data_IF_060055192626
#
_entry.id   IF_060055192626
#
_cell.length_a   1.000
_cell.length_b   1.000
_cell.length_c   1.000
_cell.angle_alpha   90.00
_cell.angle_beta   90.00
_cell.angle_gamma   90.00
#
_symmetry.space_group_name_H-M   'P 1'
#
loop_
_entity.id
_entity.type
_entity.pdbx_description
1 polymer ?
2 water ?
#
# COMPACT_ATOMS: atom_id res chain seq x y z
N UNK A 1 12.86 -9.73 12.19
CA UNK A 1 14.31 -9.92 12.51
C UNK A 1 15.11 -9.61 11.24
N UNK A 2 15.24 -10.62 10.39
CA UNK A 2 15.96 -10.35 9.12
C UNK A 2 14.95 -9.79 8.13
N UNK A 3 13.70 -10.20 8.09
CA UNK A 3 12.79 -9.53 7.12
C UNK A 3 12.75 -8.04 7.46
N UNK A 4 12.47 -7.72 8.72
CA UNK A 4 12.38 -6.32 9.17
C UNK A 4 13.66 -5.55 8.97
N UNK A 5 14.81 -6.14 9.17
CA UNK A 5 16.13 -5.54 8.98
C UNK A 5 16.34 -5.31 7.48
N UNK A 6 15.77 -6.19 6.67
CA UNK A 6 15.91 -6.03 5.23
C UNK A 6 15.05 -4.88 4.78
N UNK A 7 13.85 -4.75 5.30
CA UNK A 7 12.95 -3.64 4.86
C UNK A 7 13.58 -2.30 5.22
N UNK A 8 14.18 -2.30 6.37
CA UNK A 8 14.91 -1.15 6.94
C UNK A 8 16.02 -0.79 5.97
N UNK A 9 16.89 -1.72 5.59
CA UNK A 9 17.96 -1.48 4.64
C UNK A 9 17.41 -0.89 3.33
N UNK A 10 16.28 -1.43 2.87
CA UNK A 10 15.64 -0.96 1.64
C UNK A 10 15.01 0.41 1.75
N UNK A 11 14.65 0.80 2.96
CA UNK A 11 13.98 2.06 3.27
C UNK A 11 12.45 1.94 3.12
N UNK A 12 11.92 0.80 3.53
CA UNK A 12 10.47 0.56 3.40
C UNK A 12 9.65 0.71 4.69
N UNK A 13 10.34 1.12 5.75
CA UNK A 13 9.82 1.38 7.09
C UNK A 13 9.85 2.87 7.44
N UNK A 14 8.68 3.48 7.46
CA UNK A 14 8.59 4.91 7.80
C UNK A 14 8.49 4.94 9.32
N UNK A 15 7.47 4.25 9.79
CA UNK A 15 7.12 4.13 11.21
C UNK A 15 6.60 2.71 11.52
N UNK A 16 6.66 2.47 12.82
CA UNK A 16 6.23 1.19 13.39
C UNK A 16 5.74 1.41 14.81
N UNK A 17 4.60 0.78 15.10
CA UNK A 17 4.03 0.93 16.44
C UNK A 17 4.99 0.42 17.49
N UNK A 18 5.70 -0.66 17.32
CA UNK A 18 6.65 -1.25 18.31
C UNK A 18 7.47 -2.27 17.53
N UNK A 19 8.66 -1.79 17.19
CA UNK A 19 9.61 -2.53 16.38
C UNK A 19 10.09 -3.82 17.00
N UNK A 20 10.50 -3.78 18.26
CA UNK A 20 10.99 -4.98 18.97
C UNK A 20 9.92 -6.03 19.18
N UNK A 21 8.71 -5.61 19.46
CA UNK A 21 7.54 -6.49 19.65
C UNK A 21 7.16 -7.15 18.32
N UNK A 22 7.18 -6.38 17.24
CA UNK A 22 6.85 -6.88 15.92
C UNK A 22 7.94 -7.79 15.38
N UNK A 23 9.21 -7.42 15.61
CA UNK A 23 10.31 -8.27 15.14
C UNK A 23 10.18 -9.64 15.81
N UNK A 24 10.01 -9.63 17.10
CA UNK A 24 9.81 -10.81 17.92
C UNK A 24 8.74 -11.72 17.33
N UNK A 25 7.51 -11.25 17.20
CA UNK A 25 6.38 -11.97 16.61
C UNK A 25 6.65 -12.46 15.19
N UNK A 26 7.21 -11.63 14.33
CA UNK A 26 7.52 -12.01 12.95
C UNK A 26 8.43 -13.25 12.97
N UNK A 27 9.39 -13.23 13.87
CA UNK A 27 10.39 -14.26 14.08
C UNK A 27 9.80 -15.51 14.73
N UNK A 28 8.76 -15.42 15.51
CA UNK A 28 8.22 -16.62 16.16
C UNK A 28 6.98 -17.22 15.51
N UNK A 29 6.26 -16.50 14.66
CA UNK A 29 5.01 -16.99 14.07
C UNK A 29 4.73 -16.57 12.67
N UNK A 30 3.77 -17.25 12.03
CA UNK A 30 3.29 -16.89 10.69
C UNK A 30 2.27 -15.79 11.09
N UNK A 31 2.60 -14.62 10.62
CA UNK A 31 1.81 -13.42 10.91
C UNK A 31 0.85 -13.18 9.76
N UNK A 32 -0.39 -12.90 10.13
CA UNK A 32 -1.42 -12.52 9.15
C UNK A 32 -1.35 -10.97 9.18
N UNK A 33 -1.13 -10.38 8.03
CA UNK A 33 -1.05 -8.93 7.90
C UNK A 33 -2.02 -8.53 6.78
N UNK A 34 -2.36 -7.23 6.75
CA UNK A 34 -3.29 -6.79 5.70
C UNK A 34 -2.91 -5.38 5.24
N UNK A 35 -3.44 -5.08 4.05
CA UNK A 35 -3.23 -3.71 3.48
C UNK A 35 -4.54 -3.38 2.77
N UNK A 36 -5.08 -2.18 2.88
CA UNK A 36 -6.37 -1.89 2.23
C UNK A 36 -6.28 -1.09 0.96
N UNK A 37 -7.10 -1.22 -0.06
CA UNK A 37 -6.86 -0.31 -1.24
C UNK A 37 -8.30 0.04 -1.59
N UNK A 38 -8.52 1.33 -1.74
CA UNK A 38 -9.84 1.87 -2.06
C UNK A 38 -9.92 2.19 -3.56
N UNK A 39 -11.03 1.81 -4.15
CA UNK A 39 -11.26 2.10 -5.57
C UNK A 39 -11.61 3.58 -5.67
N UNK A 40 -10.66 4.32 -6.20
CA UNK A 40 -10.73 5.75 -6.43
C UNK A 40 -10.56 5.97 -7.93
N UNK A 41 -10.39 4.91 -8.68
CA UNK A 41 -10.27 4.86 -10.13
C UNK A 41 -10.45 3.41 -10.58
N UNK A 42 -10.50 3.18 -11.89
CA UNK A 42 -10.72 1.81 -12.40
C UNK A 42 -9.44 0.97 -12.53
N UNK A 43 -8.37 1.50 -12.02
CA UNK A 43 -7.03 0.92 -11.99
C UNK A 43 -6.17 1.47 -10.85
N UNK A 44 -5.31 0.57 -10.39
CA UNK A 44 -4.31 0.94 -9.37
C UNK A 44 -3.28 1.72 -10.17
N UNK A 45 -2.32 2.33 -9.52
CA UNK A 45 -1.27 3.06 -10.26
C UNK A 45 0.02 2.78 -9.51
N UNK A 46 1.16 3.28 -9.97
CA UNK A 46 2.48 3.10 -9.37
C UNK A 46 2.60 3.62 -7.92
N UNK A 47 1.59 4.40 -7.50
CA UNK A 47 1.50 4.91 -6.14
C UNK A 47 1.16 3.84 -5.14
N UNK A 48 0.61 2.75 -5.62
CA UNK A 48 0.24 1.58 -4.86
C UNK A 48 1.29 0.47 -4.88
N UNK A 49 2.31 0.53 -5.74
CA UNK A 49 3.33 -0.52 -5.85
C UNK A 49 4.14 -0.78 -4.61
N UNK A 50 4.59 0.19 -3.87
CA UNK A 50 5.38 -0.07 -2.65
C UNK A 50 4.67 -0.96 -1.63
N UNK A 51 3.47 -0.57 -1.22
CA UNK A 51 2.69 -1.34 -0.27
C UNK A 51 2.43 -2.73 -0.80
N UNK A 52 2.07 -2.84 -2.06
CA UNK A 52 1.78 -4.11 -2.75
C UNK A 52 2.95 -5.07 -2.72
N UNK A 53 4.09 -4.61 -3.23
CA UNK A 53 5.34 -5.38 -3.30
C UNK A 53 5.80 -5.65 -1.88
N UNK A 54 5.54 -4.73 -0.95
CA UNK A 54 5.94 -4.99 0.45
C UNK A 54 5.15 -6.16 0.99
N UNK A 55 3.90 -6.34 0.61
CA UNK A 55 3.06 -7.47 1.05
C UNK A 55 3.69 -8.81 0.66
N UNK A 56 4.09 -8.83 -0.60
CA UNK A 56 4.76 -9.86 -1.34
C UNK A 56 6.05 -10.29 -0.65
N UNK A 57 6.82 -9.31 -0.21
CA UNK A 57 8.06 -9.51 0.53
C UNK A 57 7.67 -10.21 1.84
N UNK A 58 6.58 -9.78 2.46
CA UNK A 58 6.11 -10.41 3.72
C UNK A 58 5.71 -11.85 3.34
N UNK A 59 5.01 -12.08 2.24
CA UNK A 59 4.62 -13.45 1.86
C UNK A 59 5.80 -14.39 1.62
N UNK A 60 6.83 -13.96 0.92
CA UNK A 60 8.09 -14.69 0.64
C UNK A 60 8.85 -15.10 1.89
N UNK A 61 8.77 -14.36 2.98
CA UNK A 61 9.32 -14.59 4.30
C UNK A 61 8.38 -15.49 5.12
N UNK A 62 7.34 -16.04 4.50
CA UNK A 62 6.45 -16.99 5.10
C UNK A 62 5.22 -16.54 5.85
N UNK A 63 4.85 -15.28 5.67
CA UNK A 63 3.68 -14.67 6.34
C UNK A 63 2.52 -14.62 5.37
N UNK A 64 1.35 -14.50 6.01
CA UNK A 64 0.12 -14.53 5.15
C UNK A 64 -0.53 -13.18 4.93
N UNK A 65 -0.52 -12.76 3.68
CA UNK A 65 -1.10 -11.47 3.33
C UNK A 65 -2.56 -11.45 2.90
N UNK A 66 -3.29 -10.45 3.40
CA UNK A 66 -4.67 -10.19 3.07
C UNK A 66 -4.69 -8.81 2.40
N UNK A 67 -5.15 -8.77 1.19
CA UNK A 67 -5.33 -7.59 0.33
C UNK A 67 -6.80 -7.22 0.52
N UNK A 68 -7.10 -6.07 1.03
CA UNK A 68 -8.45 -5.62 1.26
C UNK A 68 -8.87 -4.57 0.23
N UNK A 69 -9.90 -4.92 -0.49
CA UNK A 69 -10.52 -4.01 -1.48
C UNK A 69 -11.55 -3.18 -0.71
N UNK A 70 -11.44 -1.87 -0.75
CA UNK A 70 -12.27 -0.89 -0.09
C UNK A 70 -13.63 -0.64 -0.70
N UNK A 71 -14.44 -1.69 -0.82
CA UNK A 71 -15.79 -1.58 -1.37
C UNK A 71 -16.70 -0.60 -0.58
N UNK A 72 -16.64 -0.66 0.72
CA UNK A 72 -17.41 0.20 1.63
C UNK A 72 -16.77 1.59 1.76
N UNK A 73 -15.54 1.69 2.21
CA UNK A 73 -14.80 2.91 2.39
C UNK A 73 -14.58 3.72 1.15
N UNK A 74 -14.54 3.13 -0.04
CA UNK A 74 -14.37 3.85 -1.32
C UNK A 74 -15.63 4.68 -1.59
N UNK A 75 -16.70 4.44 -0.84
CA UNK A 75 -18.00 5.07 -0.81
C UNK A 75 -18.08 6.23 0.21
N UNK A 76 -17.06 6.46 1.01
CA UNK A 76 -16.91 7.50 2.01
C UNK A 76 -15.80 8.47 1.64
N UNK A 77 -14.63 7.89 1.42
CA UNK A 77 -13.40 8.56 1.03
C UNK A 77 -12.53 9.06 2.15
N UNK A 78 -11.29 8.67 2.12
CA UNK A 78 -10.22 8.98 3.10
C UNK A 78 -9.58 10.34 2.85
N UNK A 79 -9.63 11.24 3.82
CA UNK A 79 -9.01 12.57 3.68
C UNK A 79 -7.48 12.48 3.74
N UNK A 80 -6.95 11.35 4.24
CA UNK A 80 -5.53 11.15 4.41
C UNK A 80 -4.75 11.45 3.15
N UNK A 81 -3.78 12.37 3.26
CA UNK A 81 -2.92 12.76 2.15
C UNK A 81 -3.57 13.54 1.04
N UNK A 82 -4.76 14.01 1.29
CA UNK A 82 -5.61 14.81 0.41
C UNK A 82 -5.76 16.16 1.08
N UNK A 83 -5.53 17.22 0.36
CA UNK A 83 -5.62 18.59 0.86
C UNK A 83 -7.04 19.10 0.74
N UNK A 84 -7.82 18.46 -0.08
CA UNK A 84 -9.20 18.79 -0.37
C UNK A 84 -10.20 17.63 -0.25
N UNK A 85 -11.39 18.05 0.11
CA UNK A 85 -12.56 17.16 0.25
C UNK A 85 -12.77 16.62 -1.16
N UNK A 86 -13.12 15.37 -1.28
CA UNK A 86 -13.31 14.71 -2.57
C UNK A 86 -14.81 14.55 -2.80
N UNK A 87 -15.15 14.30 -4.06
CA UNK A 87 -16.54 14.07 -4.44
C UNK A 87 -16.77 12.55 -4.22
N UNK A 88 -18.00 12.35 -3.82
CA UNK A 88 -18.52 11.01 -3.54
C UNK A 88 -18.75 10.35 -4.90
N UNK A 89 -18.26 9.13 -5.02
CA UNK A 89 -18.48 8.35 -6.25
C UNK A 89 -19.75 7.51 -5.94
N UNK A 90 -20.38 7.08 -7.02
CA UNK A 90 -21.63 6.33 -6.89
C UNK A 90 -21.35 4.90 -6.53
N UNK A 91 -22.27 4.17 -5.97
CA UNK A 91 -22.12 2.75 -5.62
C UNK A 91 -21.76 1.90 -6.85
N UNK A 92 -22.39 2.20 -7.96
CA UNK A 92 -22.22 1.50 -9.23
C UNK A 92 -20.79 1.67 -9.73
N UNK A 93 -20.33 2.89 -9.67
CA UNK A 93 -18.94 3.19 -10.07
C UNK A 93 -17.97 2.41 -9.22
N UNK A 94 -18.06 2.60 -7.92
CA UNK A 94 -17.18 1.93 -6.95
C UNK A 94 -17.23 0.42 -7.06
N UNK A 95 -18.44 -0.08 -7.17
CA UNK A 95 -18.70 -1.52 -7.31
C UNK A 95 -17.97 -2.04 -8.54
N UNK A 96 -18.00 -1.35 -9.65
CA UNK A 96 -17.35 -1.74 -10.91
C UNK A 96 -15.83 -1.70 -10.82
N UNK A 97 -15.33 -0.67 -10.17
CA UNK A 97 -13.91 -0.43 -9.97
C UNK A 97 -13.34 -1.44 -8.99
N UNK A 98 -14.07 -1.86 -7.99
CA UNK A 98 -13.57 -2.85 -7.03
C UNK A 98 -13.19 -4.18 -7.68
N UNK A 99 -13.96 -4.57 -8.69
CA UNK A 99 -13.84 -5.80 -9.47
C UNK A 99 -12.53 -5.84 -10.25
N UNK A 100 -12.13 -4.72 -10.82
CA UNK A 100 -10.89 -4.58 -11.59
C UNK A 100 -9.64 -4.64 -10.73
N UNK A 101 -9.69 -3.84 -9.68
CA UNK A 101 -8.70 -3.63 -8.61
C UNK A 101 -8.40 -4.96 -7.99
N UNK A 102 -9.43 -5.73 -7.75
CA UNK A 102 -9.34 -7.09 -7.20
C UNK A 102 -8.41 -7.88 -8.13
N UNK A 103 -8.65 -7.74 -9.43
CA UNK A 103 -7.89 -8.45 -10.47
C UNK A 103 -6.43 -8.01 -10.45
N UNK A 104 -6.11 -6.74 -10.48
CA UNK A 104 -4.69 -6.33 -10.45
C UNK A 104 -4.03 -6.72 -9.14
N UNK A 105 -4.76 -6.70 -8.03
CA UNK A 105 -4.11 -7.06 -6.75
C UNK A 105 -3.60 -8.48 -6.82
N UNK A 106 -4.43 -9.42 -7.18
CA UNK A 106 -4.13 -10.82 -7.33
C UNK A 106 -2.88 -11.21 -8.09
N UNK A 107 -2.33 -10.41 -8.96
CA UNK A 107 -1.14 -10.63 -9.76
C UNK A 107 0.13 -10.71 -8.91
N UNK A 108 0.19 -9.91 -7.91
CA UNK A 108 1.31 -9.73 -7.00
C UNK A 108 1.41 -10.73 -5.87
N UNK A 109 0.37 -11.51 -5.60
CA UNK A 109 0.34 -12.47 -4.50
C UNK A 109 0.18 -13.94 -4.88
N UNK A 110 0.57 -14.77 -3.91
CA UNK A 110 0.49 -16.22 -4.08
C UNK A 110 -0.70 -16.84 -3.38
N UNK A 111 -1.45 -17.51 -4.24
CA UNK A 111 -2.66 -18.25 -3.88
C UNK A 111 -2.44 -19.75 -3.79
N UNK A 112 -1.34 -20.23 -4.33
CA UNK A 112 -1.03 -21.67 -4.35
C UNK A 112 -0.33 -22.24 -3.12
N UNK A 113 0.39 -21.38 -2.44
CA UNK A 113 1.16 -21.75 -1.25
C UNK A 113 0.19 -22.35 -0.23
N UNK A 114 0.69 -23.32 0.50
CA UNK A 114 -0.12 -23.98 1.54
C UNK A 114 0.55 -23.45 2.81
N UNK A 115 -0.22 -22.96 3.74
CA UNK A 115 0.42 -22.41 4.96
C UNK A 115 0.24 -20.90 4.91
N UNK A 116 0.64 -20.26 3.82
CA UNK A 116 0.46 -18.80 3.75
C UNK A 116 -0.11 -18.24 2.47
N UNK A 117 -1.16 -18.85 1.94
CA UNK A 117 -1.78 -18.35 0.69
C UNK A 117 -2.51 -17.05 1.03
N UNK A 118 -2.56 -16.16 0.08
CA UNK A 118 -3.23 -14.88 0.30
C UNK A 118 -4.76 -15.04 0.27
N UNK A 119 -5.41 -13.95 0.63
CA UNK A 119 -6.85 -13.73 0.64
C UNK A 119 -7.01 -12.32 0.06
N UNK A 120 -8.03 -12.08 -0.72
CA UNK A 120 -8.38 -10.76 -1.26
C UNK A 120 -9.74 -10.53 -0.57
N UNK A 121 -9.96 -9.42 0.10
CA UNK A 121 -11.26 -9.29 0.79
C UNK A 121 -11.87 -7.97 0.42
N UNK A 122 -13.15 -7.81 0.67
CA UNK A 122 -13.92 -6.58 0.36
C UNK A 122 -14.64 -6.21 1.65
N UNK A 123 -14.35 -5.04 2.16
CA UNK A 123 -14.96 -4.53 3.42
C UNK A 123 -16.44 -4.19 3.29
N UNK A 124 -17.00 -4.27 2.10
CA UNK A 124 -18.41 -4.05 1.86
C UNK A 124 -19.23 -5.14 2.56
N UNK A 125 -18.64 -6.32 2.62
CA UNK A 125 -19.18 -7.52 3.22
C UNK A 125 -19.54 -7.33 4.68
N UNK A 126 -18.82 -6.51 5.41
CA UNK A 126 -19.12 -6.33 6.83
C UNK A 126 -19.53 -4.89 7.07
N UNK A 127 -19.23 -3.97 6.17
CA UNK A 127 -19.67 -2.60 6.45
C UNK A 127 -21.02 -2.35 5.80
N UNK A 128 -21.23 -2.92 4.63
CA UNK A 128 -22.44 -2.83 3.84
C UNK A 128 -23.67 -3.00 4.73
N UNK A 129 -23.80 -4.15 5.37
CA UNK A 129 -24.91 -4.47 6.22
C UNK A 129 -24.97 -3.96 7.64
N UNK A 130 -24.07 -3.09 8.02
CA UNK A 130 -24.01 -2.51 9.38
C UNK A 130 -24.93 -1.30 9.43
N UNK A 131 -25.76 -1.27 10.45
CA UNK A 131 -26.72 -0.21 10.77
C UNK A 131 -25.98 0.85 11.57
N UNK A 132 -26.42 2.07 11.30
CA UNK A 132 -25.84 3.31 11.89
C UNK A 132 -25.80 3.20 13.39
N UNK A 133 -26.87 2.81 14.04
CA UNK A 133 -26.98 2.67 15.49
C UNK A 133 -25.90 1.78 16.06
N UNK A 134 -25.63 0.67 15.43
CA UNK A 134 -24.65 -0.33 15.83
C UNK A 134 -23.23 0.22 15.76
N UNK A 135 -23.06 0.91 14.65
CA UNK A 135 -21.84 1.63 14.30
C UNK A 135 -21.53 2.70 15.34
N UNK A 136 -22.51 3.56 15.65
CA UNK A 136 -22.28 4.66 16.60
C UNK A 136 -21.98 4.14 18.00
N UNK A 137 -22.65 3.09 18.42
CA UNK A 137 -22.48 2.52 19.76
C UNK A 137 -21.28 1.60 19.93
N UNK A 138 -21.18 0.60 19.07
CA UNK A 138 -20.11 -0.40 19.11
C UNK A 138 -18.76 0.15 18.67
N UNK A 139 -18.71 1.11 17.77
CA UNK A 139 -17.40 1.65 17.34
C UNK A 139 -17.16 3.02 17.96
N UNK A 140 -18.09 3.93 17.73
CA UNK A 140 -18.04 5.31 18.20
C UNK A 140 -17.89 5.54 19.68
N UNK A 141 -18.43 4.68 20.56
CA UNK A 141 -18.31 4.91 22.01
C UNK A 141 -16.86 4.92 22.45
N UNK A 142 -16.03 4.20 21.72
CA UNK A 142 -14.61 4.01 21.93
C UNK A 142 -13.72 5.16 21.58
N UNK A 143 -14.21 6.12 20.84
CA UNK A 143 -13.44 7.29 20.41
C UNK A 143 -13.99 8.63 20.88
N UNK A 144 -13.09 9.43 21.42
CA UNK A 144 -13.45 10.78 21.86
C UNK A 144 -13.18 11.65 20.66
N UNK A 145 -13.84 12.74 20.44
CA UNK A 145 -13.69 13.65 19.33
C UNK A 145 -12.30 14.28 19.33
N UNK A 146 -11.73 14.38 20.49
CA UNK A 146 -10.43 14.94 20.85
C UNK A 146 -9.24 14.12 20.33
N UNK A 147 -9.38 12.83 20.34
CA UNK A 147 -8.45 11.83 19.85
C UNK A 147 -8.40 11.92 18.33
N UNK A 148 -9.59 12.01 17.74
CA UNK A 148 -9.81 12.09 16.31
C UNK A 148 -9.41 13.41 15.67
N UNK A 149 -9.54 14.54 16.33
CA UNK A 149 -9.21 15.87 15.81
C UNK A 149 -7.70 16.10 15.66
N UNK A 150 -6.98 15.45 16.55
CA UNK A 150 -5.52 15.44 16.65
C UNK A 150 -4.85 14.65 15.54
N UNK A 151 -5.57 13.84 14.79
CA UNK A 151 -5.08 13.01 13.71
C UNK A 151 -4.60 13.91 12.59
N UNK A 152 -3.44 13.54 12.07
CA UNK A 152 -2.82 14.27 10.98
C UNK A 152 -3.81 14.54 9.86
N UNK A 153 -4.55 13.56 9.41
CA UNK A 153 -5.54 13.69 8.33
C UNK A 153 -6.63 14.73 8.54
N UNK A 154 -6.99 14.93 9.81
CA UNK A 154 -8.03 15.89 10.22
C UNK A 154 -7.40 17.23 10.59
N UNK A 155 -6.43 17.21 11.48
CA UNK A 155 -5.69 18.41 11.89
C UNK A 155 -5.37 19.16 10.61
N UNK A 156 -4.72 18.48 9.67
CA UNK A 156 -4.35 18.97 8.35
C UNK A 156 -5.44 19.68 7.57
N UNK A 157 -6.71 19.44 7.87
CA UNK A 157 -7.90 19.95 7.21
C UNK A 157 -9.00 20.77 7.84
N UNK A 158 -9.06 21.03 9.10
CA UNK A 158 -10.14 21.76 9.77
C UNK A 158 -10.43 23.19 9.33
N UNK A 159 -9.40 23.90 8.91
CA UNK A 159 -9.48 25.28 8.42
C UNK A 159 -9.87 25.23 6.95
N UNK A 160 -9.22 24.28 6.28
CA UNK A 160 -9.47 23.97 4.87
C UNK A 160 -10.91 23.46 4.81
N UNK A 161 -11.30 22.69 5.81
CA UNK A 161 -12.63 22.13 5.95
C UNK A 161 -12.68 20.63 5.63
N UNK A 162 -13.62 19.98 6.29
CA UNK A 162 -13.81 18.54 6.12
C UNK A 162 -15.22 18.20 6.60
N UNK A 163 -15.95 17.47 5.78
CA UNK A 163 -17.30 17.08 6.22
C UNK A 163 -17.19 16.01 7.31
N UNK A 164 -18.33 15.73 7.93
CA UNK A 164 -18.41 14.65 8.94
C UNK A 164 -18.15 13.29 8.28
N UNK A 165 -18.51 13.09 7.04
CA UNK A 165 -18.34 11.95 6.15
C UNK A 165 -16.89 11.46 6.14
N UNK A 166 -16.00 12.36 5.74
CA UNK A 166 -14.57 12.07 5.71
C UNK A 166 -13.98 12.03 7.09
N UNK A 167 -14.47 12.81 8.04
CA UNK A 167 -13.98 12.82 9.43
C UNK A 167 -14.16 11.43 10.06
N UNK A 168 -15.20 10.72 9.72
CA UNK A 168 -15.61 9.41 10.19
C UNK A 168 -14.98 8.17 9.55
N UNK A 169 -14.40 8.40 8.39
CA UNK A 169 -13.67 7.39 7.62
C UNK A 169 -12.80 6.50 8.50
N UNK A 170 -12.04 7.16 9.38
CA UNK A 170 -11.09 6.53 10.29
C UNK A 170 -11.75 5.46 11.12
N UNK A 171 -12.99 5.68 11.53
CA UNK A 171 -13.78 4.71 12.32
C UNK A 171 -13.95 3.38 11.55
N UNK A 172 -14.25 3.49 10.26
CA UNK A 172 -14.45 2.41 9.30
C UNK A 172 -13.18 1.59 9.07
N UNK A 173 -12.05 2.23 8.80
CA UNK A 173 -10.75 1.59 8.66
C UNK A 173 -10.44 0.93 10.02
N UNK A 174 -10.75 1.64 11.10
CA UNK A 174 -10.56 1.20 12.47
C UNK A 174 -11.16 -0.19 12.65
N UNK A 175 -12.42 -0.25 12.26
CA UNK A 175 -13.34 -1.39 12.28
C UNK A 175 -12.86 -2.52 11.44
N UNK A 176 -12.35 -2.23 10.25
CA UNK A 176 -11.76 -3.26 9.38
C UNK A 176 -10.66 -4.05 10.13
N UNK A 177 -9.76 -3.33 10.77
CA UNK A 177 -8.64 -3.95 11.53
C UNK A 177 -9.21 -4.91 12.57
N UNK A 178 -10.18 -4.43 13.33
CA UNK A 178 -10.82 -5.24 14.38
C UNK A 178 -11.42 -6.55 13.84
N UNK A 179 -12.18 -6.44 12.78
CA UNK A 179 -12.85 -7.58 12.14
C UNK A 179 -11.93 -8.64 11.60
N UNK A 180 -10.83 -8.25 10.98
CA UNK A 180 -9.74 -9.00 10.39
C UNK A 180 -8.90 -9.61 11.50
N UNK A 181 -8.77 -8.87 12.58
CA UNK A 181 -8.06 -9.33 13.78
C UNK A 181 -8.86 -10.51 14.34
N UNK A 182 -10.17 -10.34 14.41
CA UNK A 182 -11.08 -11.33 14.95
C UNK A 182 -11.29 -12.53 14.03
N UNK A 183 -11.68 -12.37 12.78
CA UNK A 183 -11.95 -13.46 11.86
C UNK A 183 -10.79 -14.13 11.16
N UNK A 184 -9.67 -13.42 11.07
CA UNK A 184 -8.47 -13.90 10.39
C UNK A 184 -7.21 -13.93 11.20
N UNK A 185 -7.21 -13.60 12.46
CA UNK A 185 -6.01 -13.58 13.32
C UNK A 185 -5.02 -12.50 12.86
N UNK A 186 -5.51 -11.49 12.15
CA UNK A 186 -4.65 -10.41 11.65
C UNK A 186 -4.03 -9.62 12.78
N UNK A 187 -2.70 -9.58 12.84
CA UNK A 187 -1.90 -8.90 13.87
C UNK A 187 -1.04 -7.72 13.42
N UNK A 188 -1.06 -7.43 12.15
CA UNK A 188 -0.31 -6.36 11.56
C UNK A 188 -1.08 -5.77 10.37
N UNK A 189 -1.04 -4.45 10.36
CA UNK A 189 -1.62 -3.70 9.24
C UNK A 189 -0.44 -2.87 8.70
N UNK A 190 -0.34 -2.76 7.38
CA UNK A 190 0.71 -1.95 6.76
C UNK A 190 0.00 -0.94 5.83
N UNK A 191 0.68 0.12 5.46
CA UNK A 191 0.08 1.09 4.52
C UNK A 191 1.17 2.10 4.17
N UNK A 192 0.82 3.02 3.32
CA UNK A 192 1.65 4.14 2.91
C UNK A 192 1.73 4.98 4.21
N UNK A 193 2.53 6.00 4.09
CA UNK A 193 2.92 7.01 5.01
C UNK A 193 1.79 7.75 5.71
N UNK A 194 0.79 8.05 4.89
CA UNK A 194 -0.40 8.80 5.24
C UNK A 194 -1.44 8.02 6.03
N UNK A 195 -1.25 6.73 6.15
CA UNK A 195 -2.18 5.87 6.87
C UNK A 195 -1.91 5.68 8.34
N UNK A 196 -0.87 6.26 8.89
CA UNK A 196 -0.47 6.09 10.31
C UNK A 196 -1.67 6.24 11.24
N UNK A 197 -2.35 7.38 11.12
CA UNK A 197 -3.52 7.73 11.92
C UNK A 197 -4.64 6.70 11.91
N UNK A 198 -5.02 6.23 10.75
CA UNK A 198 -6.05 5.23 10.46
C UNK A 198 -5.66 3.87 11.08
N UNK A 199 -4.40 3.54 11.03
CA UNK A 199 -3.83 2.30 11.55
C UNK A 199 -3.87 2.29 13.07
N UNK A 200 -3.31 3.37 13.60
CA UNK A 200 -3.30 3.52 15.09
C UNK A 200 -4.73 3.58 15.64
N UNK A 201 -5.67 4.11 14.89
CA UNK A 201 -7.10 4.16 15.20
C UNK A 201 -7.59 2.72 15.33
N UNK A 202 -7.22 1.85 14.41
CA UNK A 202 -7.57 0.42 14.43
C UNK A 202 -7.03 -0.28 15.68
N UNK A 203 -5.84 0.08 16.08
CA UNK A 203 -5.12 -0.35 17.26
C UNK A 203 -5.81 0.15 18.52
N UNK A 204 -6.26 1.38 18.54
CA UNK A 204 -7.00 1.95 19.67
C UNK A 204 -8.31 1.17 19.82
N UNK A 205 -8.99 0.93 18.71
CA UNK A 205 -10.24 0.14 18.76
C UNK A 205 -10.02 -1.28 19.29
N UNK A 206 -8.96 -1.97 18.90
CA UNK A 206 -8.67 -3.35 19.34
C UNK A 206 -8.38 -3.35 20.84
N UNK A 207 -7.48 -2.46 21.22
CA UNK A 207 -7.08 -2.30 22.61
C UNK A 207 -8.33 -2.10 23.48
N UNK A 208 -9.16 -1.14 23.11
CA UNK A 208 -10.37 -0.81 23.87
C UNK A 208 -11.46 -1.86 23.87
N UNK A 209 -11.46 -2.79 22.94
CA UNK A 209 -12.46 -3.86 22.84
C UNK A 209 -11.98 -5.22 23.35
N UNK A 210 -10.67 -5.42 23.37
CA UNK A 210 -10.06 -6.67 23.80
C UNK A 210 -9.13 -6.51 24.98
N UNK A 211 -8.32 -5.48 24.88
CA UNK A 211 -7.31 -5.21 25.92
C UNK A 211 -6.21 -6.27 25.75
N UNK A 214 -0.72 -6.22 21.39
CA UNK A 214 -1.18 -7.46 20.76
C UNK A 214 -1.04 -7.48 19.24
N UNK A 215 -1.22 -6.31 18.65
CA UNK A 215 -1.21 -6.07 17.21
C UNK A 215 -0.34 -4.88 16.90
N UNK A 216 0.12 -4.79 15.65
CA UNK A 216 1.06 -3.77 15.21
C UNK A 216 0.63 -3.07 13.94
N UNK A 217 1.36 -1.99 13.69
CA UNK A 217 1.12 -1.19 12.46
C UNK A 217 2.50 -0.81 11.91
N UNK A 218 2.60 -0.75 10.60
CA UNK A 218 3.84 -0.38 9.92
C UNK A 218 3.40 0.43 8.71
N UNK A 219 4.05 1.52 8.42
CA UNK A 219 3.81 2.38 7.26
C UNK A 219 5.11 2.44 6.45
N UNK A 220 4.94 2.58 5.16
CA UNK A 220 5.98 2.72 4.15
C UNK A 220 6.10 4.24 3.93
N UNK A 221 7.31 4.73 3.70
CA UNK A 221 7.52 6.16 3.47
C UNK A 221 7.10 6.56 2.08
N UNK A 222 6.83 7.86 1.99
CA UNK A 222 6.44 8.47 0.69
C UNK A 222 7.67 8.25 -0.18
N UNK A 223 7.48 7.91 -1.43
CA UNK A 223 8.56 7.66 -2.39
C UNK A 223 9.10 9.04 -2.81
N UNK A 224 10.38 9.29 -2.61
CA UNK A 224 10.97 10.59 -2.98
C UNK A 224 11.76 10.58 -4.28
N UNK A 225 11.91 11.80 -4.77
CA UNK A 225 12.67 12.17 -5.98
C UNK A 225 13.76 13.12 -5.48
N UNK A 226 14.98 13.06 -6.01
CA UNK A 226 16.07 13.92 -5.61
C UNK A 226 15.75 15.34 -6.04
N UNK A 227 15.05 15.53 -7.14
CA UNK A 227 14.68 16.86 -7.60
C UNK A 227 13.58 17.52 -6.79
N UNK A 228 12.99 16.84 -5.83
CA UNK A 228 11.91 17.40 -5.02
C UNK A 228 10.56 17.45 -5.69
N UNK A 229 10.39 16.73 -6.79
CA UNK A 229 9.08 16.67 -7.47
C UNK A 229 8.36 15.45 -6.92
N UNK A 230 7.12 15.32 -7.33
CA UNK A 230 6.19 14.26 -6.92
C UNK A 230 6.40 12.95 -7.67
N UNK A 231 6.79 11.90 -6.97
CA UNK A 231 7.00 10.57 -7.56
C UNK A 231 5.69 10.25 -8.32
N UNK A 232 5.90 9.77 -9.53
CA UNK A 232 4.87 9.34 -10.45
C UNK A 232 4.18 10.47 -11.18
N UNK A 233 4.57 11.69 -10.89
CA UNK A 233 3.98 12.86 -11.55
C UNK A 233 4.72 13.08 -12.86
N UNK A 234 4.15 12.50 -13.89
CA UNK A 234 4.62 12.56 -15.28
C UNK A 234 3.90 13.63 -16.06
N UNK A 235 4.45 13.95 -17.22
CA UNK A 235 3.86 14.95 -18.13
C UNK A 235 2.69 14.28 -18.84
N UNK A 236 2.84 12.97 -18.97
CA UNK A 236 1.86 12.08 -19.56
C UNK A 236 0.65 11.91 -18.64
N UNK A 237 0.83 12.02 -17.34
CA UNK A 237 -0.28 11.85 -16.37
C UNK A 237 0.09 10.57 -15.63
N UNK A 238 -0.79 9.94 -14.91
CA UNK A 238 -0.53 8.72 -14.13
C UNK A 238 -0.02 7.52 -14.91
N UNK A 239 0.88 6.82 -14.24
CA UNK A 239 1.45 5.58 -14.77
C UNK A 239 0.61 4.49 -14.09
N UNK A 240 -0.36 4.00 -14.84
CA UNK A 240 -1.30 2.98 -14.35
C UNK A 240 -0.69 1.60 -14.46
N UNK A 241 -1.26 0.63 -13.78
CA UNK A 241 -0.94 -0.77 -13.77
C UNK A 241 -1.81 -1.52 -14.78
N UNK A 242 -2.72 -0.80 -15.40
CA UNK A 242 -3.62 -1.42 -16.40
C UNK A 242 -2.87 -1.13 -17.69
N UNK A 243 -2.57 -2.17 -18.42
CA UNK A 243 -1.83 -2.09 -19.68
C UNK A 243 -2.61 -1.44 -20.80
N UNK A 244 -3.90 -1.22 -20.58
CA UNK A 244 -4.78 -0.56 -21.52
C UNK A 244 -4.86 0.94 -21.25
N UNK A 245 -4.32 1.34 -20.12
CA UNK A 245 -4.30 2.76 -19.75
C UNK A 245 -2.86 3.27 -19.97
N UNK A 246 -1.93 2.45 -19.56
CA UNK A 246 -0.49 2.71 -19.71
C UNK A 246 0.11 1.41 -20.28
N UNK A 247 0.46 1.48 -21.54
CA UNK A 247 1.03 0.31 -22.22
C UNK A 247 2.34 -0.07 -21.56
N UNK A 248 2.69 -1.33 -21.66
CA UNK A 248 3.94 -1.90 -21.12
C UNK A 248 5.17 -1.16 -21.64
N UNK A 249 5.09 -0.64 -22.85
CA UNK A 249 6.12 0.18 -23.51
C UNK A 249 6.31 1.47 -22.70
N UNK A 250 5.24 2.20 -22.42
CA UNK A 250 5.20 3.42 -21.65
C UNK A 250 5.57 3.18 -20.18
N UNK A 251 5.12 2.07 -19.65
CA UNK A 251 5.40 1.65 -18.26
C UNK A 251 6.92 1.54 -18.16
N UNK A 252 7.48 0.77 -19.08
CA UNK A 252 8.90 0.46 -19.26
C UNK A 252 9.77 1.70 -19.39
N UNK A 253 9.39 2.60 -20.26
CA UNK A 253 10.04 3.89 -20.53
C UNK A 253 10.13 4.74 -19.26
N UNK A 254 8.97 4.75 -18.58
CA UNK A 254 8.87 5.51 -17.34
C UNK A 254 10.04 5.13 -16.43
N UNK A 255 10.27 3.87 -16.19
CA UNK A 255 11.33 3.35 -15.32
C UNK A 255 12.72 3.54 -15.91
N UNK A 256 12.79 3.35 -17.22
CA UNK A 256 14.08 3.52 -17.92
C UNK A 256 14.58 4.96 -17.76
N UNK A 257 13.69 5.93 -17.66
CA UNK A 257 14.00 7.34 -17.47
C UNK A 257 14.25 7.71 -16.00
N UNK A 258 14.47 6.77 -15.12
CA UNK A 258 14.74 7.14 -13.72
C UNK A 258 16.07 7.88 -13.73
N UNK A 259 16.05 8.95 -12.97
CA UNK A 259 17.24 9.79 -12.81
C UNK A 259 18.23 8.97 -11.99
N UNK A 260 19.48 9.14 -12.33
CA UNK A 260 20.64 8.51 -11.68
C UNK A 260 20.55 8.70 -10.16
N UNK A 261 20.05 9.84 -9.72
CA UNK A 261 19.88 10.18 -8.31
C UNK A 261 18.85 9.28 -7.62
N UNK A 262 17.83 8.80 -8.33
CA UNK A 262 16.78 7.97 -7.73
C UNK A 262 16.91 6.48 -7.96
N UNK A 263 17.51 6.11 -9.09
CA UNK A 263 17.61 4.70 -9.46
C UNK A 263 17.90 3.74 -8.32
N UNK A 264 18.90 3.98 -7.50
CA UNK A 264 19.27 3.05 -6.42
C UNK A 264 18.20 2.97 -5.35
N UNK A 265 17.50 4.03 -5.03
CA UNK A 265 16.43 3.98 -4.03
C UNK A 265 15.24 3.18 -4.59
N UNK A 266 15.00 3.28 -5.88
CA UNK A 266 13.90 2.57 -6.54
C UNK A 266 14.16 1.09 -6.73
N UNK A 267 15.42 0.70 -6.89
CA UNK A 267 15.78 -0.72 -7.04
C UNK A 267 15.46 -1.44 -5.74
N UNK A 268 15.77 -0.82 -4.62
CA UNK A 268 15.55 -1.31 -3.26
C UNK A 268 14.06 -1.38 -2.91
N UNK A 269 13.32 -0.39 -3.35
CA UNK A 269 11.89 -0.28 -3.13
C UNK A 269 10.99 -1.24 -3.91
N UNK A 270 11.21 -1.21 -5.20
CA UNK A 270 10.45 -1.95 -6.19
C UNK A 270 10.94 -3.28 -6.68
N UNK A 271 12.15 -3.68 -6.38
CA UNK A 271 12.66 -4.96 -6.92
C UNK A 271 13.04 -5.99 -5.87
N UNK A 272 13.20 -7.19 -6.44
CA UNK A 272 13.56 -8.39 -5.65
C UNK A 272 15.03 -8.75 -5.82
N UNK A 273 15.84 -7.81 -6.28
CA UNK A 273 17.31 -7.96 -6.40
C UNK A 273 17.87 -7.96 -4.97
N UNK A 274 18.92 -8.75 -4.79
CA UNK A 274 19.52 -8.85 -3.45
C UNK A 274 20.29 -7.54 -3.22
N UNK A 275 20.79 -7.49 -2.01
CA UNK A 275 21.58 -6.36 -1.49
C UNK A 275 22.88 -6.29 -2.27
N UNK A 276 23.45 -7.45 -2.46
CA UNK A 276 24.71 -7.62 -3.19
C UNK A 276 24.49 -7.31 -4.65
N UNK A 277 23.33 -7.60 -5.21
CA UNK A 277 23.08 -7.25 -6.62
C UNK A 277 22.87 -5.73 -6.68
N UNK A 278 22.08 -5.22 -5.76
CA UNK A 278 21.80 -3.79 -5.73
C UNK A 278 23.10 -3.03 -5.51
N UNK A 279 23.96 -3.48 -4.61
CA UNK A 279 25.23 -2.78 -4.33
C UNK A 279 26.13 -2.71 -5.53
N UNK A 280 26.29 -3.84 -6.20
CA UNK A 280 27.05 -4.00 -7.43
C UNK A 280 26.60 -3.00 -8.48
N UNK A 281 25.29 -2.81 -8.63
CA UNK A 281 24.70 -1.84 -9.59
C UNK A 281 25.05 -0.40 -9.21
N UNK A 282 25.23 -0.17 -7.93
CA UNK A 282 25.58 1.13 -7.38
C UNK A 282 26.99 1.59 -7.81
N UNK A 283 27.84 0.59 -7.78
CA UNK A 283 29.26 0.68 -8.17
C UNK A 283 29.29 0.79 -9.69
N UNK A 284 28.45 0.04 -10.41
CA UNK A 284 28.38 0.16 -11.87
C UNK A 284 27.84 1.53 -12.25
N UNK A 285 26.97 2.12 -11.44
CA UNK A 285 26.37 3.44 -11.65
C UNK A 285 27.44 4.53 -11.46
N UNK A 286 28.35 4.26 -10.56
CA UNK A 286 29.46 5.18 -10.29
C UNK A 286 30.47 5.19 -11.42
N UNK A 287 30.89 3.99 -11.81
CA UNK A 287 31.90 3.79 -12.83
C UNK A 287 31.45 3.96 -14.27
N UNK A 288 30.22 3.65 -14.61
CA UNK A 288 29.72 3.74 -15.99
C UNK A 288 28.27 4.19 -16.11
N UNK A 289 28.01 5.43 -15.75
CA UNK A 289 26.66 5.98 -15.74
C UNK A 289 26.00 6.29 -17.05
N UNK A 290 26.70 6.15 -18.16
CA UNK A 290 26.09 6.41 -19.49
C UNK A 290 25.57 5.09 -20.05
N UNK A 291 25.98 4.00 -19.45
CA UNK A 291 25.56 2.65 -19.80
C UNK A 291 24.08 2.42 -19.45
N UNK A 292 23.68 2.95 -18.31
CA UNK A 292 22.33 2.92 -17.76
C UNK A 292 21.84 1.56 -17.33
N UNK A 293 22.73 0.78 -16.76
CA UNK A 293 22.52 -0.57 -16.28
C UNK A 293 21.54 -0.72 -15.13
N UNK A 294 21.56 0.23 -14.22
CA UNK A 294 20.66 0.31 -13.05
C UNK A 294 19.24 0.55 -13.56
N UNK A 295 19.14 1.48 -14.50
CA UNK A 295 17.91 1.87 -15.19
C UNK A 295 17.32 0.72 -16.00
N UNK A 296 18.08 -0.06 -16.76
CA UNK A 296 17.47 -1.17 -17.52
C UNK A 296 17.01 -2.28 -16.57
N UNK A 297 17.81 -2.59 -15.56
CA UNK A 297 17.51 -3.61 -14.56
C UNK A 297 16.19 -3.28 -13.85
N UNK A 298 16.04 -2.00 -13.49
CA UNK A 298 14.80 -1.59 -12.81
C UNK A 298 13.61 -1.78 -13.74
N UNK A 299 13.76 -1.19 -14.93
CA UNK A 299 12.76 -1.25 -15.98
C UNK A 299 12.30 -2.67 -16.27
N UNK A 300 13.20 -3.62 -16.43
CA UNK A 300 12.89 -5.02 -16.75
C UNK A 300 12.25 -5.78 -15.59
N UNK A 301 12.80 -5.55 -14.43
CA UNK A 301 12.36 -6.15 -13.17
C UNK A 301 10.92 -5.73 -12.86
N UNK A 302 10.69 -4.42 -12.88
CA UNK A 302 9.34 -3.90 -12.57
C UNK A 302 8.34 -4.22 -13.66
N UNK A 303 8.65 -4.07 -14.94
CA UNK A 303 7.70 -4.43 -16.01
C UNK A 303 7.32 -5.91 -16.02
N UNK A 304 8.23 -6.78 -15.65
CA UNK A 304 7.99 -8.23 -15.58
C UNK A 304 7.00 -8.54 -14.46
N UNK A 305 7.24 -7.87 -13.34
CA UNK A 305 6.46 -8.01 -12.11
C UNK A 305 4.99 -7.74 -12.45
N UNK A 306 4.80 -6.55 -12.95
CA UNK A 306 3.50 -6.01 -13.30
C UNK A 306 2.90 -6.53 -14.58
N UNK A 307 3.63 -6.61 -15.66
CA UNK A 307 2.99 -7.10 -16.90
C UNK A 307 3.47 -8.46 -17.38
N UNK A 308 4.58 -8.96 -16.91
CA UNK A 308 5.14 -10.26 -17.33
C UNK A 308 6.13 -10.02 -18.48
N UNK A 309 6.95 -11.03 -18.69
CA UNK A 309 8.01 -11.27 -19.63
C UNK A 309 7.72 -11.02 -21.10
N UNK A 310 6.59 -11.51 -21.54
CA UNK A 310 6.14 -11.34 -22.93
C UNK A 310 5.92 -9.85 -23.19
N UNK A 311 5.25 -9.25 -22.21
CA UNK A 311 4.93 -7.82 -22.17
C UNK A 311 6.23 -7.03 -22.14
N UNK A 312 7.19 -7.50 -21.35
CA UNK A 312 8.53 -6.92 -21.24
C UNK A 312 9.27 -6.99 -22.58
N UNK A 313 9.16 -8.15 -23.21
CA UNK A 313 9.76 -8.50 -24.49
C UNK A 313 9.36 -7.52 -25.59
N UNK A 314 8.10 -7.17 -25.60
CA UNK A 314 7.52 -6.23 -26.55
C UNK A 314 8.03 -4.82 -26.31
N UNK A 315 8.01 -4.45 -25.05
CA UNK A 315 8.45 -3.12 -24.61
C UNK A 315 9.88 -2.85 -25.09
N UNK A 316 10.67 -3.92 -24.89
CA UNK A 316 12.07 -3.93 -25.28
C UNK A 316 12.24 -3.84 -26.80
N UNK A 317 11.50 -4.67 -27.52
CA UNK A 317 11.62 -4.65 -28.99
C UNK A 317 10.95 -3.38 -29.52
N UNK A 318 9.94 -2.83 -28.88
CA UNK A 318 9.34 -1.58 -29.34
C UNK A 318 10.31 -0.41 -29.13
N UNK A 319 11.13 -0.47 -28.08
CA UNK A 319 12.06 0.63 -27.78
C UNK A 319 13.20 0.81 -28.76
#
# INVERSE_FOLDING_TARGET
MDLLAELQWRGLVNQTTDEDGLRKLLNEERVTLYCGFDPTADSLHIGHLAPILTMRRFQQAGHRPIALVGGATGLIGDPSGKKSERTLNAKETVEAWSARIKEQLGRFLDFEADGNPAKIKNNYDWIGPLDVITFLRDVGKHFSVNYMMAKESVQSRIETGISFTEFSYMMLQAYDFLRLYETEGCRLQIGGSDQWGNITAGLELIRKTKGEARAFGLTIPLVTKADGTKFGKTESGTIWLDKEKTSPYEFYQFWINTDDRDVIRYLKYFTFLSKEEIEALEQELREAPEKRAAQKTLAEEVTKLVHGEEALRQAIRIS
#
